data_IF_601068253861
#
_entry.id   IF_601068253861
#
_cell.length_a   1.000
_cell.length_b   1.000
_cell.length_c   1.000
_cell.angle_alpha   90.00
_cell.angle_beta   90.00
_cell.angle_gamma   90.00
#
_symmetry.space_group_name_H-M   'P 1'
#
loop_
_entity.id
_entity.type
_entity.pdbx_description
1 polymer ?
#
# COMPACT_ATOMS: atom_id res chain seq x y z
N UNK A 1 -16.40 -8.27 26.47
CA UNK A 1 -15.07 -7.95 25.28
C UNK A 1 -15.01 -6.96 25.38
N UNK A 2 -15.94 -5.96 24.88
CA UNK A 2 -15.67 -4.98 23.88
C UNK A 2 -15.18 -3.46 25.32
N UNK A 3 -15.67 -3.60 26.32
CA UNK A 3 -14.80 -2.90 26.93
C UNK A 3 -13.57 -2.73 27.48
N UNK A 4 -13.03 -4.12 27.42
CA UNK A 4 -11.26 -4.21 27.53
C UNK A 4 -10.41 -3.81 26.03
N UNK A 5 -11.27 -3.57 25.41
CA UNK A 5 -10.72 -3.22 24.12
C UNK A 5 -10.96 -1.68 23.67
N UNK A 6 -11.72 -0.68 24.45
CA UNK A 6 -11.86 0.61 23.97
C UNK A 6 -10.83 0.99 25.45
N UNK A 7 -10.78 0.64 26.78
CA UNK A 7 -9.62 0.95 27.14
C UNK A 7 -8.63 1.30 26.79
N UNK A 8 -8.19 -0.47 26.41
CA UNK A 8 -6.99 -0.57 25.59
C UNK A 8 -6.53 0.79 24.37
N UNK A 9 -7.44 1.28 23.25
CA UNK A 9 -7.15 1.73 22.40
C UNK A 9 -7.00 3.10 22.97
N UNK A 10 -8.10 3.63 23.93
CA UNK A 10 -8.04 4.84 24.62
C UNK A 10 -6.24 5.18 25.55
N UNK A 11 -6.00 4.54 26.47
CA UNK A 11 -4.79 4.19 26.93
C UNK A 11 -3.30 4.57 25.59
N UNK A 12 -3.58 3.50 25.12
CA UNK A 12 -2.72 3.54 23.48
C UNK A 12 -2.54 4.32 22.89
N UNK A 13 -3.56 5.17 22.69
CA UNK A 13 -3.79 6.66 21.65
C UNK A 13 -3.33 8.00 22.65
N UNK A 14 -3.43 7.89 23.82
CA UNK A 14 -2.69 9.07 25.03
C UNK A 14 -0.91 8.34 25.37
N UNK A 15 -0.98 7.39 25.11
CA UNK A 15 0.69 6.94 25.40
C UNK A 15 1.29 7.25 23.48
N UNK A 16 1.18 7.18 22.78
CA UNK A 16 1.09 7.24 21.02
C UNK A 16 1.50 8.93 21.37
N UNK A 17 0.65 9.44 21.72
CA UNK A 17 0.64 11.14 21.46
C UNK A 17 1.31 11.96 22.27
N UNK A 18 1.91 11.26 23.63
CA UNK A 18 2.98 11.47 25.00
C UNK A 18 4.11 11.75 24.06
N UNK A 19 4.70 10.21 23.79
CA UNK A 19 5.70 9.58 24.07
C UNK A 19 5.49 8.38 23.14
N UNK A 20 7.04 8.27 22.30
CA UNK A 20 7.08 7.57 21.33
C UNK A 20 6.60 6.03 21.16
N UNK A 21 6.09 5.68 22.30
CA UNK A 21 5.92 4.54 22.79
C UNK A 21 4.54 4.17 22.99
N UNK A 22 3.67 2.76 22.42
CA UNK A 22 2.67 2.47 22.64
C UNK A 22 2.50 1.02 23.23
N UNK A 23 1.22 0.66 23.50
CA UNK A 23 1.23 -0.97 24.61
C UNK A 23 0.21 -1.72 23.22
N UNK A 24 1.13 -2.68 22.67
CA UNK A 24 0.75 -3.50 21.58
C UNK A 24 0.13 -4.60 22.23
N UNK A 25 -0.46 -5.45 21.57
CA UNK A 25 -0.69 -7.09 22.03
C UNK A 25 0.28 -7.33 21.02
N UNK A 26 1.40 -8.33 22.42
CA UNK A 26 2.34 -9.71 21.59
C UNK A 26 1.82 -10.00 20.90
N UNK A 27 2.82 -10.59 19.92
CA UNK A 27 2.33 -11.75 18.64
C UNK A 27 3.37 -12.26 19.03
N UNK A 28 3.33 -14.04 19.16
CA UNK A 28 3.41 -15.08 19.14
C UNK A 28 4.91 -15.00 18.50
N UNK A 29 5.96 -15.03 19.21
CA UNK A 29 7.03 -14.77 18.38
C UNK A 29 7.06 -15.67 17.74
N UNK A 30 7.04 -17.21 17.63
CA UNK A 30 6.77 -18.43 15.83
C UNK A 30 6.41 -18.16 15.01
N UNK A 31 5.04 -17.43 15.34
CA UNK A 31 3.75 -17.34 14.35
C UNK A 31 4.53 -15.23 13.58
N UNK A 32 5.32 -14.74 14.76
CA UNK A 32 5.92 -13.66 13.64
C UNK A 32 7.13 -14.20 12.87
N UNK A 33 8.13 -15.28 12.90
CA UNK A 33 9.00 -15.36 12.34
C UNK A 33 8.95 -16.61 11.04
N UNK A 34 7.62 -16.97 11.32
CA UNK A 34 6.80 -18.00 10.27
C UNK A 34 6.22 -16.72 9.01
N UNK A 35 6.10 -15.47 9.58
CA UNK A 35 5.32 -14.52 8.50
C UNK A 35 6.55 -13.78 8.04
N UNK A 36 7.49 -13.25 8.82
CA UNK A 36 8.72 -13.18 8.25
C UNK A 36 9.52 -14.07 6.76
N UNK A 37 9.31 -15.51 7.11
CA UNK A 37 10.00 -16.33 6.33
C UNK A 37 8.89 -16.34 5.03
N UNK A 38 7.18 -15.94 5.49
CA UNK A 38 6.51 -15.95 4.37
C UNK A 38 7.24 -14.83 2.88
N UNK A 39 7.11 -13.69 3.67
CA UNK A 39 7.53 -11.91 3.14
C UNK A 39 8.73 -12.00 2.54
N UNK A 40 9.74 -13.24 2.90
CA UNK A 40 11.04 -13.13 2.91
C UNK A 40 11.24 -12.24 0.88
N UNK A 41 12.27 -11.67 0.73
CA UNK A 41 12.13 -11.70 -0.71
C UNK A 41 13.36 -12.52 -1.17
N UNK A 42 12.85 -12.69 -2.77
CA UNK A 42 13.28 -13.54 -3.23
C UNK A 42 14.75 -13.12 -4.51
N UNK A 43 15.34 -13.42 -4.83
CA UNK A 43 16.37 -13.12 -6.20
C UNK A 43 15.46 -14.12 -7.07
N UNK A 44 15.08 -13.34 -8.30
CA UNK A 44 14.13 -14.06 -9.52
C UNK A 44 15.17 -13.68 -10.82
N UNK A 45 16.50 -13.21 -10.62
CA UNK A 45 17.37 -12.95 -11.37
C UNK A 45 17.00 -11.84 -12.56
N UNK A 46 16.20 -10.76 -12.14
CA UNK A 46 15.95 -9.66 -12.58
C UNK A 46 16.52 -8.58 -12.06
N UNK A 47 17.06 -7.44 -12.96
CA UNK A 47 17.38 -6.53 -12.38
C UNK A 47 16.05 -5.50 -12.21
N UNK A 48 16.34 -4.47 -11.00
CA UNK A 48 15.14 -3.77 -10.87
C UNK A 48 15.34 -2.25 -11.06
N UNK A 49 14.17 -1.98 -11.07
CA UNK A 49 14.24 -0.36 -12.31
C UNK A 49 13.23 -0.13 -10.82
N UNK A 50 13.36 1.40 -11.31
CA UNK A 50 12.39 2.04 -10.58
C UNK A 50 11.74 2.47 -11.20
N UNK A 51 9.95 2.65 -10.76
CA UNK A 51 9.22 3.28 -11.24
C UNK A 51 8.63 4.08 -10.38
N UNK A 52 7.91 5.34 -10.87
CA UNK A 52 7.80 6.59 -10.17
C UNK A 52 8.48 7.42 -9.51
N UNK A 53 8.50 8.86 -8.88
CA UNK A 53 10.03 9.71 -8.41
C UNK A 53 10.76 9.14 -7.41
N UNK A 54 11.64 9.62 -7.12
CA UNK A 54 12.50 9.55 -6.25
C UNK A 54 12.60 9.20 -5.03
N UNK A 55 11.08 9.61 -4.54
CA UNK A 55 11.11 9.92 -3.11
C UNK A 55 9.49 8.93 -2.93
N UNK A 56 8.90 9.36 -2.32
CA UNK A 56 7.47 9.10 -2.36
C UNK A 56 6.57 8.33 -3.35
N UNK A 57 6.22 7.40 -3.35
CA UNK A 57 5.09 6.98 -4.54
C UNK A 57 5.83 6.43 -5.69
N UNK A 58 7.59 6.43 -5.30
CA UNK A 58 8.59 5.18 -6.27
C UNK A 58 8.74 3.54 -5.74
N UNK A 59 8.94 3.60 -6.72
CA UNK A 59 9.28 1.56 -6.14
C UNK A 59 9.74 1.29 -6.90
N UNK A 60 11.02 0.53 -6.18
CA UNK A 60 11.63 -0.58 -7.32
C UNK A 60 10.75 -1.39 -7.72
N UNK A 61 10.99 -2.05 -8.80
CA UNK A 61 10.50 -3.07 -9.47
C UNK A 61 11.30 -3.85 -10.37
N UNK A 62 11.00 -5.26 -10.21
CA UNK A 62 11.74 -6.41 -11.63
C UNK A 62 11.45 -5.92 -12.73
N UNK A 63 12.38 -5.58 -13.87
CA UNK A 63 12.41 -5.12 -14.90
C UNK A 63 11.42 -6.30 -16.01
N UNK A 64 10.46 -6.64 -15.62
CA UNK A 64 9.30 -7.42 -16.51
C UNK A 64 8.29 -6.34 -17.16
N UNK A 65 8.39 -4.88 -17.10
CA UNK A 65 7.01 -4.45 -17.42
C UNK A 65 6.76 -4.49 -18.72
N UNK A 66 7.54 -4.62 -19.58
CA UNK A 66 7.47 -4.99 -20.70
C UNK A 66 6.16 -6.00 -21.37
N UNK A 67 6.26 -7.06 -20.21
CA UNK A 67 5.44 -7.96 -20.03
C UNK A 67 3.89 -7.56 -19.15
N UNK A 68 3.54 -7.14 -18.84
CA UNK A 68 2.49 -6.46 -18.12
C UNK A 68 1.71 -5.49 -18.88
N UNK A 69 0.86 -5.78 -18.25
CA UNK A 69 -0.87 -5.23 -19.63
C UNK A 69 -1.50 -3.90 -18.32
N UNK A 70 -1.52 -5.37 -17.47
CA UNK A 70 -2.51 -4.10 -16.39
C UNK A 70 -2.06 -3.79 -14.79
N UNK A 71 -2.08 -2.73 -14.25
CA UNK A 71 -1.35 -3.01 -12.62
C UNK A 71 -2.96 -2.51 -12.11
N UNK A 72 -3.21 -3.17 -10.96
CA UNK A 72 -3.96 -2.77 -9.70
C UNK A 72 -3.09 -1.99 -9.01
N UNK A 73 -3.56 -0.61 -8.84
CA UNK A 73 -2.97 0.10 -7.40
C UNK A 73 -3.66 0.73 -6.08
N UNK A 74 -3.99 0.25 -5.23
CA UNK A 74 -4.69 0.46 -4.10
C UNK A 74 -3.49 1.30 -2.83
N UNK A 75 -4.82 2.77 -2.98
CA UNK A 75 -3.65 3.57 -1.71
C UNK A 75 -3.36 4.14 -2.47
N UNK A 76 -4.12 5.17 -3.45
CA UNK A 76 -3.09 5.89 -3.97
C UNK A 76 -2.51 7.50 -3.53
N UNK A 77 -3.17 7.84 -2.70
CA UNK A 77 -2.69 8.86 -2.01
C UNK A 77 -2.91 10.38 -2.65
N UNK A 78 -1.79 11.23 -2.26
CA UNK A 78 -2.02 12.42 -3.44
C UNK A 78 -0.53 12.27 -4.33
N UNK A 79 0.28 11.66 -4.47
CA UNK A 79 1.56 11.37 -5.13
C UNK A 79 1.37 10.33 -6.50
N UNK A 80 1.20 10.51 -7.59
CA UNK A 80 0.59 9.75 -8.60
C UNK A 80 1.60 9.32 -10.13
N UNK A 81 3.02 9.76 -9.28
CA UNK A 81 4.36 9.49 -9.91
C UNK A 81 4.26 7.84 -10.20
N UNK A 82 3.76 6.68 -9.84
CA UNK A 82 4.15 5.47 -9.92
C UNK A 82 3.10 5.46 -11.24
N UNK A 83 2.04 5.42 -10.69
CA UNK A 83 0.79 5.43 -11.91
C UNK A 83 0.87 6.10 -13.30
N UNK A 84 1.93 7.32 -12.64
CA UNK A 84 2.10 7.92 -14.38
C UNK A 84 3.14 7.36 -15.24
N UNK A 85 4.08 7.19 -14.88
CA UNK A 85 4.94 5.90 -15.15
C UNK A 85 4.73 4.83 -16.12
N UNK A 86 3.44 4.11 -14.99
CA UNK A 86 3.11 3.16 -15.94
C UNK A 86 2.27 3.22 -16.80
N UNK A 87 1.28 4.18 -16.90
CA UNK A 87 0.23 4.63 -18.23
C UNK A 87 1.60 5.22 -19.47
N UNK A 88 2.69 5.79 -19.12
CA UNK A 88 3.43 6.15 -20.41
C UNK A 88 4.26 4.84 -20.68
N UNK A 89 4.05 3.77 -19.80
CA UNK A 89 4.95 2.46 -20.72
C UNK A 89 3.61 1.84 -21.62
N UNK A 90 2.95 2.26 -21.35
CA UNK A 90 1.19 1.69 -21.79
C UNK A 90 0.56 0.34 -21.25
N UNK A 91 1.10 0.74 -19.35
CA UNK A 91 0.17 -0.23 -18.69
C UNK A 91 -1.26 0.26 -18.65
N UNK A 92 -2.17 -0.31 -18.39
CA UNK A 92 -3.70 0.16 -17.80
C UNK A 92 -3.76 0.26 -16.32
N UNK A 93 -4.08 0.84 -15.63
CA UNK A 93 -4.07 1.30 -14.03
C UNK A 93 -5.50 1.19 -13.90
N UNK A 94 -6.03 0.17 -12.77
CA UNK A 94 -6.63 0.72 -11.76
C UNK A 94 -6.41 0.64 -10.69
N UNK A 95 -7.46 2.02 -9.88
CA UNK A 95 -7.12 2.78 -8.70
C UNK A 95 -8.47 2.36 -8.09
N UNK A 96 -7.93 2.05 -6.16
CA UNK A 96 -9.21 2.14 -5.48
C UNK A 96 -8.12 3.32 -4.13
N UNK A 97 -8.75 4.09 -3.69
CA UNK A 97 -8.52 4.73 -3.00
C UNK A 97 -9.84 5.76 -2.19
N UNK A 98 -10.59 5.66 -0.57
CA UNK A 98 -11.47 6.07 -0.69
C UNK A 98 -11.10 7.61 0.48
N UNK A 99 -9.62 7.71 0.41
CA UNK A 99 -9.28 9.14 1.26
C UNK A 99 -8.98 10.46 0.15
N UNK A 100 -8.75 10.51 -1.43
CA UNK A 100 -8.75 10.80 -2.66
C UNK A 100 -9.83 10.85 -3.11
N UNK A 101 -9.84 11.97 -3.96
CA UNK A 101 -10.65 12.15 -5.05
C UNK A 101 -9.58 12.08 -6.19
N UNK A 102 -10.74 11.84 -7.25
CA UNK A 102 -10.10 11.19 -8.58
C UNK A 102 -8.97 11.66 -8.72
N UNK A 103 -7.85 11.34 -8.98
CA UNK A 103 -6.56 12.03 -9.65
C UNK A 103 -6.29 12.15 -11.31
N UNK A 104 -5.92 13.36 -11.07
CA UNK A 104 -5.74 13.85 -12.89
C UNK A 104 -4.68 13.50 -13.28
N UNK A 105 -4.46 12.59 -14.10
CA UNK A 105 -3.26 11.98 -14.74
C UNK A 105 -2.95 12.07 -16.26
N UNK A 106 -1.94 12.11 -17.10
CA UNK A 106 -1.33 12.80 -18.07
C UNK A 106 -2.06 11.97 -19.58
N UNK A 107 -2.12 10.40 -18.95
CA UNK A 107 -2.69 9.55 -19.81
C UNK A 107 -4.06 8.85 -19.00
N UNK A 108 -5.10 8.82 -20.01
CA UNK A 108 -6.92 8.70 -19.59
C UNK A 108 -6.90 7.07 -19.63
N UNK A 109 -5.80 5.71 -20.05
CA UNK A 109 -5.93 4.55 -19.50
C UNK A 109 -5.86 4.23 -18.85
N UNK A 110 -6.64 4.83 -17.66
CA UNK A 110 -6.96 4.20 -16.09
C UNK A 110 -8.29 4.41 -15.57
N UNK A 111 -8.93 3.96 -14.74
CA UNK A 111 -9.90 3.53 -13.88
C UNK A 111 -10.02 4.06 -12.62
N UNK A 112 -10.17 4.23 -11.75
CA UNK A 112 -10.28 5.11 -10.71
C UNK A 112 -11.78 4.79 -9.20
N UNK A 113 -11.74 4.30 -8.28
CA UNK A 113 -12.53 3.57 -7.69
C UNK A 113 -12.90 4.41 -6.21
N UNK A 114 -13.44 5.33 -5.76
CA UNK A 114 -13.26 5.78 -4.65
C UNK A 114 -13.55 5.04 -3.23
N UNK A 115 -13.20 4.34 -3.25
CA UNK A 115 -13.07 2.98 -2.48
C UNK A 115 -12.35 2.67 -1.57
N UNK A 116 -12.24 2.16 -0.04
CA UNK A 116 -10.76 1.79 0.62
C UNK A 116 -10.93 0.47 0.27
N UNK A 117 -9.91 -0.83 0.24
CA UNK A 117 -9.76 -2.07 0.18
C UNK A 117 -9.92 -2.43 2.06
N UNK A 118 -10.78 -3.38 2.03
CA UNK A 118 -11.12 -4.06 3.22
C UNK A 118 -11.49 -5.33 3.09
N UNK A 119 -11.67 -5.75 4.24
CA UNK A 119 -12.14 -7.43 4.61
C UNK A 119 -13.47 -7.37 4.91
N UNK A 120 -14.54 -6.63 4.61
CA UNK A 120 -15.95 -6.58 4.19
C UNK A 120 -16.47 -5.45 3.79
N UNK A 121 -17.37 -5.66 2.81
CA UNK A 121 -18.50 -4.82 2.09
C UNK A 121 -18.54 -3.53 3.50
N UNK A 122 -18.31 -2.45 3.34
CA UNK A 122 -19.24 -1.11 3.68
C UNK A 122 -20.16 -0.87 2.83
N UNK A 123 -21.41 -0.63 3.08
CA UNK A 123 -22.85 -0.56 2.82
C UNK A 123 -22.51 1.14 2.67
#
# INVERSE_FOLDING_TARGET
MLIKNKLFDILNDRLIKSYTHGIFPTINYLKLIKLIDLIKPYNLGYDLIRVGPSGDGGYLVPDVLKKIKTCFSPGVGKIHGFENDLLERGIKVFMADGTVEKPILSNKNYEFIKKNLGTHEDD
#
